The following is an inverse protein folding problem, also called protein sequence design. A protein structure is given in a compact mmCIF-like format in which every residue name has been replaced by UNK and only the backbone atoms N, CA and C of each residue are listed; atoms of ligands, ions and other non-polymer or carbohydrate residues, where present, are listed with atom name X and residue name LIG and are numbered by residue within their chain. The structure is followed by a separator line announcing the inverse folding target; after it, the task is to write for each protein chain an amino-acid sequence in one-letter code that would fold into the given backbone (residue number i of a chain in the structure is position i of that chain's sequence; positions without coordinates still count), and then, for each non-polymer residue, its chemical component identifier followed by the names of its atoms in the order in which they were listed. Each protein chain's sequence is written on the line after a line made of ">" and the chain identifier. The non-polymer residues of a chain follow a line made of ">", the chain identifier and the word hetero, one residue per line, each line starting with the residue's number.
data_IF_484913214004
#
_entry.id   IF_484913214004
#
_cell.length_a   1.000
_cell.length_b   1.000
_cell.length_c   1.000
_cell.angle_alpha   90.00
_cell.angle_beta   90.00
_cell.angle_gamma   90.00
#
_symmetry.space_group_name_H-M   'P 1'
#
loop_
_entity.id
_entity.type
_entity.pdbx_description
1 polymer ?
#
# COMPACT_ATOMS: atom_id res chain seq x y z
N UNK A 1 17.86 -7.09 -15.67
CA UNK A 1 18.98 -6.43 -15.59
C UNK A 1 19.72 -7.35 -15.80
N UNK A 2 20.84 -7.76 -17.16
CA UNK A 2 21.74 -8.81 -16.88
C UNK A 2 22.97 -8.32 -16.47
N UNK A 3 24.17 -9.30 -16.05
CA UNK A 3 24.88 -9.19 -15.07
C UNK A 3 26.05 -8.33 -16.14
N UNK A 4 25.95 -8.58 -17.57
CA UNK A 4 26.86 -7.85 -18.63
C UNK A 4 26.17 -6.51 -19.43
N UNK A 5 25.26 -6.23 -18.94
CA UNK A 5 24.25 -4.93 -19.54
C UNK A 5 23.35 -4.68 -20.02
N UNK A 6 23.29 -6.07 -20.77
CA UNK A 6 21.96 -6.81 -21.68
C UNK A 6 20.73 -6.46 -21.06
N UNK A 7 19.67 -5.85 -21.87
CA UNK A 7 18.18 -6.09 -21.13
C UNK A 7 18.09 -7.61 -21.48
N UNK A 8 17.70 -8.03 -20.82
CA UNK A 8 16.51 -9.28 -20.99
C UNK A 8 15.37 -9.27 -20.85
N UNK A 9 14.54 -10.16 -21.44
CA UNK A 9 13.40 -10.04 -21.76
C UNK A 9 12.77 -11.33 -21.02
N UNK A 10 13.29 -12.30 -20.72
CA UNK A 10 13.41 -13.57 -19.54
C UNK A 10 14.02 -13.63 -18.27
N UNK A 11 13.31 -13.17 -16.97
CA UNK A 11 14.06 -13.15 -15.53
C UNK A 11 13.49 -14.55 -14.65
N UNK A 12 14.01 -14.43 -13.55
CA UNK A 12 13.47 -15.63 -12.91
C UNK A 12 13.32 -14.54 -11.58
N UNK A 13 12.36 -15.38 -10.77
CA UNK A 13 11.82 -14.97 -9.31
C UNK A 13 12.55 -13.29 -9.11
N UNK A 14 11.06 -12.91 -9.74
CA UNK A 14 11.17 -11.62 -9.21
C UNK A 14 10.03 -11.30 -7.73
N UNK A 15 10.73 -9.99 -7.24
CA UNK A 15 10.46 -10.11 -5.84
C UNK A 15 8.82 -9.93 -5.66
N UNK A 16 8.19 -8.79 -7.30
CA UNK A 16 6.60 -9.13 -7.71
C UNK A 16 5.88 -10.20 -7.42
N UNK A 17 6.36 -11.05 -7.93
CA UNK A 17 6.18 -12.71 -8.29
C UNK A 17 6.01 -13.35 -7.19
N UNK A 18 7.19 -13.38 -6.32
CA UNK A 18 7.46 -13.82 -5.00
C UNK A 18 5.67 -13.57 -3.83
N UNK A 19 5.95 -11.51 -4.58
CA UNK A 19 5.35 -11.19 -2.95
C UNK A 19 3.42 -11.63 -3.61
N UNK A 20 3.39 -11.72 -5.14
CA UNK A 20 1.54 -12.14 -5.48
C UNK A 20 1.51 -13.40 -4.89
N UNK A 21 2.45 -14.21 -5.31
CA UNK A 21 2.24 -15.42 -4.62
C UNK A 21 1.91 -15.98 -3.01
N UNK A 22 2.74 -15.25 -2.37
CA UNK A 22 2.97 -14.98 -0.72
C UNK A 22 1.32 -14.77 -0.87
N UNK A 23 0.97 -13.71 -0.93
CA UNK A 23 -0.31 -12.83 -0.83
C UNK A 23 -1.34 -13.78 -1.34
N UNK A 24 -1.67 -14.58 -2.65
CA UNK A 24 -2.33 -15.43 -3.09
C UNK A 24 -2.59 -16.62 -1.74
N UNK A 25 -1.10 -16.87 -1.20
CA UNK A 25 -1.60 -18.15 -0.37
C UNK A 25 -1.90 -17.93 1.10
N UNK A 26 -1.75 -16.42 1.32
CA UNK A 26 -2.15 -16.02 3.10
C UNK A 26 -3.51 -15.59 2.33
N UNK A 27 -4.31 -15.37 1.21
CA UNK A 27 -6.30 -15.46 0.97
C UNK A 27 -6.35 -16.83 1.10
N UNK A 28 -5.96 -17.72 0.43
CA UNK A 28 -6.25 -19.16 0.32
C UNK A 28 -6.20 -19.73 1.45
N UNK A 29 -5.46 -19.69 2.76
CA UNK A 29 -5.66 -19.72 4.00
C UNK A 29 -6.80 -19.23 4.95
N UNK A 30 -7.07 -17.72 4.40
CA UNK A 30 -8.16 -17.26 5.49
C UNK A 30 -9.17 -17.42 4.60
N UNK A 31 -9.64 -17.46 3.69
CA UNK A 31 -10.84 -18.26 2.76
C UNK A 31 -11.46 -19.34 3.54
N UNK A 32 -10.09 -20.37 3.64
CA UNK A 32 -10.36 -21.28 4.09
C UNK A 32 -11.28 -21.73 5.50
N UNK A 33 -10.64 -21.15 6.36
CA UNK A 33 -11.26 -20.85 7.63
C UNK A 33 -12.62 -20.02 7.72
N UNK A 34 -13.19 -19.92 6.38
CA UNK A 34 -14.66 -19.35 6.66
C UNK A 34 -15.88 -19.92 5.22
N UNK A 35 -15.07 -20.81 4.57
CA UNK A 35 -15.31 -21.68 4.02
C UNK A 35 -15.94 -23.12 4.44
N UNK A 36 -15.56 -23.74 4.66
CA UNK A 36 -15.00 -25.33 5.57
C UNK A 36 -15.27 -26.20 4.48
N UNK A 37 -15.22 -26.19 3.05
CA UNK A 37 -15.41 -27.29 1.75
C UNK A 37 -14.35 -28.46 2.29
N UNK A 38 -15.78 -29.56 1.80
CA UNK A 38 -14.55 -30.90 2.03
C UNK A 38 -13.27 -31.24 1.71
N UNK A 39 -13.28 -30.08 0.45
CA UNK A 39 -11.77 -30.03 -0.32
C UNK A 39 -11.05 -29.15 0.43
N UNK A 40 -11.04 -28.53 1.48
CA UNK A 40 -10.17 -27.52 2.33
C UNK A 40 -9.46 -28.01 2.55
N UNK A 41 -8.71 -28.70 3.20
CA UNK A 41 -7.69 -29.81 3.65
C UNK A 41 -6.52 -29.93 3.08
N UNK A 42 -7.50 -30.31 1.42
CA UNK A 42 -6.32 -30.50 0.04
C UNK A 42 -5.77 -28.99 0.06
N UNK A 43 -6.43 -28.16 -0.11
CA UNK A 43 -5.91 -26.39 -0.44
C UNK A 43 -4.75 -26.18 0.23
N UNK A 44 -5.11 -26.36 1.77
CA UNK A 44 -4.42 -25.82 2.94
C UNK A 44 -2.89 -26.71 2.74
N UNK A 45 -2.95 -27.86 2.60
CA UNK A 45 -1.59 -28.52 2.36
C UNK A 45 -0.63 -27.98 1.23
N UNK A 46 -1.66 -28.18 0.30
CA UNK A 46 -1.05 -27.44 -0.92
C UNK A 46 -0.39 -25.79 -0.89
N UNK A 47 -1.45 -25.30 0.00
CA UNK A 47 -0.59 -24.00 0.16
C UNK A 47 0.30 -23.80 0.99
N UNK A 48 0.08 -24.62 2.13
CA UNK A 48 1.91 -24.44 3.08
C UNK A 48 3.05 -25.13 2.21
N UNK A 49 2.64 -26.28 1.51
CA UNK A 49 4.15 -26.86 0.74
C UNK A 49 4.34 -25.63 -0.40
N UNK A 50 3.43 -25.03 -1.05
CA UNK A 50 3.89 -23.90 -1.74
C UNK A 50 5.04 -22.74 -1.56
N UNK A 51 4.17 -22.23 -0.29
CA UNK A 51 4.53 -20.97 0.61
C UNK A 51 6.14 -22.05 0.85
N UNK A 52 6.24 -23.22 0.64
CA UNK A 52 7.51 -23.39 1.72
C UNK A 52 8.95 -23.43 0.50
N UNK A 53 8.36 -23.45 -1.06
CA UNK A 53 9.07 -23.52 -1.60
C UNK A 53 9.66 -22.03 -2.00
N UNK A 54 8.64 -21.20 -2.05
CA UNK A 54 8.76 -19.78 -2.94
C UNK A 54 10.54 -19.10 -2.34
N UNK A 55 11.08 -18.82 -3.04
CA UNK A 55 12.29 -17.80 -2.77
C UNK A 55 12.18 -16.23 -1.81
N UNK A 56 13.24 -16.77 -0.96
CA UNK A 56 13.66 -15.71 0.05
C UNK A 56 13.98 -14.15 -0.61
N UNK A 57 13.39 -13.35 -0.62
CA UNK A 57 13.76 -11.91 -0.77
C UNK A 57 15.21 -11.78 -0.28
N UNK A 58 15.72 -11.16 -1.38
CA UNK A 58 17.21 -10.62 -1.74
C UNK A 58 17.50 -9.04 -1.37
N UNK A 59 18.16 -8.87 -0.72
CA UNK A 59 18.44 -7.19 -0.42
C UNK A 59 19.97 -6.68 -0.82
N UNK A 60 19.44 -5.78 -1.54
CA UNK A 60 20.99 -5.53 -2.08
C UNK A 60 22.34 -4.53 -1.07
N UNK A 61 23.22 -3.86 -1.09
CA UNK A 61 24.49 -4.07 -0.38
C UNK A 61 23.60 -2.29 0.45
N UNK A 62 23.20 -1.80 0.21
CA UNK A 62 22.73 -0.79 0.98
C UNK A 62 21.06 -0.94 1.76
N UNK A 63 20.67 -2.29 2.01
CA UNK A 63 19.45 -2.95 2.73
C UNK A 63 18.23 -2.46 1.76
N UNK A 64 18.13 -2.46 0.63
CA UNK A 64 17.42 -2.16 0.11
C UNK A 64 17.01 -3.79 -0.65
N UNK A 65 15.26 -3.65 -0.72
CA UNK A 65 14.43 -5.00 -1.38
C UNK A 65 15.30 -4.38 -2.76
N UNK A 66 15.83 -5.98 -3.10
CA UNK A 66 15.87 -6.17 -5.06
C UNK A 66 14.55 -6.64 -5.81
N UNK A 67 14.67 -5.89 -6.97
CA UNK A 67 13.84 -6.51 -8.29
C UNK A 67 13.56 -7.88 -7.52
N UNK A 68 15.43 -8.52 -7.84
CA UNK A 68 15.08 -9.95 -8.50
C UNK A 68 15.94 -10.75 -7.37
N UNK A 69 14.86 -11.75 -7.22
CA UNK A 69 15.73 -12.92 -5.58
C UNK A 69 16.53 -13.77 -6.35
N UNK A 70 17.23 -13.15 -6.93
CA UNK A 70 18.85 -14.40 -7.64
C UNK A 70 19.65 -13.17 -7.73
N UNK A 71 20.75 -13.23 -6.81
CA UNK A 71 22.13 -12.96 -6.49
C UNK A 71 22.97 -12.04 -8.07
N UNK A 72 22.61 -12.86 -9.00
CA UNK A 72 23.09 -12.33 -10.04
C UNK A 72 22.86 -10.98 -10.80
N UNK A 73 21.69 -11.30 -10.73
CA UNK A 73 20.59 -9.91 -11.47
C UNK A 73 20.92 -8.56 -10.40
N UNK A 74 21.14 -7.62 -11.34
CA UNK A 74 21.29 -5.64 -10.57
C UNK A 74 19.75 -5.16 -10.86
N UNK A 75 19.46 -4.54 -9.82
CA UNK A 75 18.41 -3.33 -10.11
C UNK A 75 18.88 -2.47 -10.94
N UNK A 76 18.06 -1.89 -11.51
CA UNK A 76 17.86 -0.62 -12.66
C UNK A 76 17.53 0.44 -11.88
N UNK A 77 17.95 1.18 -10.92
CA UNK A 77 17.48 2.35 -9.87
C UNK A 77 16.99 3.67 -11.20
N UNK A 78 17.21 3.64 -12.29
CA UNK A 78 17.36 4.42 -13.58
C UNK A 78 15.63 4.53 -13.90
N UNK A 79 15.12 3.33 -13.39
CA UNK A 79 13.42 2.89 -13.71
C UNK A 79 12.61 3.65 -12.43
N UNK A 80 11.19 4.24 -13.32
CA UNK A 80 10.50 4.71 -12.54
C UNK A 80 9.92 3.61 -11.96
N UNK A 81 9.57 2.55 -12.28
CA UNK A 81 8.71 1.10 -11.70
C UNK A 81 9.16 0.76 -10.71
N UNK A 82 8.29 0.26 -9.60
CA UNK A 82 8.86 -0.35 -8.18
C UNK A 82 7.69 -1.40 -7.56
N UNK A 83 7.35 -1.99 -8.84
CA UNK A 83 6.62 -3.25 -8.69
C UNK A 83 7.64 -4.10 -8.00
N UNK A 84 8.49 -4.12 -7.35
CA UNK A 84 9.24 -5.24 -6.43
C UNK A 84 8.82 -4.78 -4.84
N UNK A 85 8.22 -3.67 -4.44
CA UNK A 85 7.09 -3.11 -3.83
C UNK A 85 5.97 -3.99 -3.48
N UNK A 86 5.42 -4.77 -4.02
CA UNK A 86 4.32 -5.59 -4.04
C UNK A 86 3.99 -5.99 -2.62
N UNK A 87 4.87 -6.21 -1.46
CA UNK A 87 4.96 -6.92 -0.47
C UNK A 87 4.50 -5.60 0.29
N UNK A 88 4.50 -4.40 -0.04
CA UNK A 88 4.03 -3.27 0.92
C UNK A 88 2.35 -3.14 0.37
N UNK A 89 2.36 -3.23 -0.88
CA UNK A 89 1.26 -2.20 -1.43
C UNK A 89 1.44 -3.23 -2.92
N UNK A 90 0.14 -3.47 -3.03
CA UNK A 90 -0.81 -4.57 -2.56
C UNK A 90 -1.08 -5.47 -1.40
N UNK A 91 0.04 -5.78 -1.53
CA UNK A 91 0.52 -6.84 -0.47
C UNK A 91 0.67 -6.12 1.10
N UNK A 92 0.32 -6.86 2.39
CA UNK A 92 0.19 -6.34 3.39
C UNK A 92 1.75 -6.94 4.12
N UNK A 93 2.49 -7.80 3.81
CA UNK A 93 4.00 -8.42 4.52
C UNK A 93 4.73 -7.45 5.32
N UNK A 94 4.56 -5.80 5.08
CA UNK A 94 5.70 -5.10 5.71
C UNK A 94 4.71 -4.49 6.93
N UNK A 95 3.37 -4.83 6.92
CA UNK A 95 2.45 -4.51 7.81
C UNK A 95 3.00 -5.37 9.00
N UNK A 96 3.16 -6.69 9.31
CA UNK A 96 3.52 -7.63 10.12
C UNK A 96 5.14 -8.09 10.15
N UNK A 97 6.78 -7.42 9.12
CA UNK A 97 7.62 -7.39 9.53
C UNK A 97 8.26 -6.11 9.43
N UNK A 98 8.58 -5.25 10.65
CA UNK A 98 9.61 -4.34 10.54
C UNK A 98 10.63 -4.18 9.59
N UNK A 99 11.27 -5.17 9.17
CA UNK A 99 12.97 -5.25 8.58
C UNK A 99 12.59 -5.15 7.40
N UNK A 100 11.79 -5.76 6.78
CA UNK A 100 10.81 -5.82 5.38
C UNK A 100 10.49 -4.73 5.01
N UNK A 101 10.15 -4.10 6.04
CA UNK A 101 9.37 -2.24 6.07
C UNK A 101 10.79 -1.50 5.48
N UNK A 102 11.41 -1.68 5.84
CA UNK A 102 12.82 -0.72 6.50
C UNK A 102 13.47 -1.14 4.81
N UNK A 103 13.57 -2.42 4.48
CA UNK A 103 14.36 -2.49 2.86
C UNK A 103 13.47 -1.84 2.37
N UNK A 104 11.77 -1.71 2.33
CA UNK A 104 11.25 -1.51 0.78
C UNK A 104 11.46 0.46 1.04
N UNK A 105 11.27 0.81 2.54
CA UNK A 105 11.91 2.48 2.41
C UNK A 105 13.48 2.55 1.81
N UNK A 106 14.44 2.15 2.06
CA UNK A 106 15.62 1.85 1.43
C UNK A 106 15.81 1.81 -0.25
N UNK A 107 14.63 0.91 -0.40
CA UNK A 107 14.41 0.58 -1.80
C UNK A 107 13.88 2.00 -2.65
N UNK A 108 12.88 2.56 -2.20
CA UNK A 108 12.33 3.64 -2.54
C UNK A 108 13.73 4.89 -2.71
N UNK A 109 14.74 5.03 -1.55
CA UNK A 109 15.42 6.08 -1.40
C UNK A 109 15.83 5.83 -2.92
N UNK A 110 16.99 4.66 -3.12
CA UNK A 110 17.55 3.65 -3.80
C UNK A 110 16.78 3.91 -5.60
N UNK A 111 15.75 4.11 -5.43
CA UNK A 111 15.20 4.74 -6.70
C UNK A 111 14.70 5.61 -6.87
N UNK A 112 14.90 6.82 -5.83
CA UNK A 112 14.56 8.18 -6.05
C UNK A 112 15.37 8.77 -6.45
N UNK A 113 16.64 8.16 -6.06
CA UNK A 113 18.34 8.90 -6.13
C UNK A 113 18.26 8.13 -8.39
N UNK A 114 18.34 7.18 -8.13
CA UNK A 114 18.66 6.60 -9.20
C UNK A 114 17.97 7.09 -10.28
N UNK A 115 16.73 7.75 -10.36
CA UNK A 115 16.09 8.30 -11.73
C UNK A 115 15.93 9.43 -11.66
N UNK A 116 16.10 10.14 -10.48
CA UNK A 116 15.92 11.95 -10.53
C UNK A 116 16.48 12.46 -11.69
N UNK A 117 15.63 13.21 -12.40
CA UNK A 117 15.74 13.99 -13.85
C UNK A 117 16.13 13.04 -14.50
N UNK A 118 15.83 11.40 -15.23
CA UNK A 118 15.58 10.88 -15.87
C UNK A 118 14.45 9.85 -16.43
N UNK A 119 13.46 9.34 -15.45
CA UNK A 119 12.69 8.56 -15.15
C UNK A 119 11.49 9.26 -14.90
N UNK A 120 11.36 10.13 -13.84
CA UNK A 120 10.69 10.91 -13.01
C UNK A 120 8.97 11.22 -13.09
N UNK A 121 9.09 11.71 -14.20
CA UNK A 121 7.79 12.50 -14.65
C UNK A 121 6.59 11.97 -14.90
N UNK A 122 6.43 10.36 -15.04
CA UNK A 122 5.53 9.63 -15.80
C UNK A 122 4.46 9.45 -14.13
N UNK A 123 3.25 10.08 -14.37
CA UNK A 123 2.06 10.15 -12.82
C UNK A 123 1.81 9.03 -12.54
N UNK A 124 1.76 7.90 -13.18
CA UNK A 124 1.36 6.68 -12.54
C UNK A 124 2.35 6.48 -11.41
N UNK A 125 3.73 6.29 -11.80
CA UNK A 125 5.21 6.48 -11.39
C UNK A 125 4.59 6.68 -9.76
N UNK A 126 4.51 8.35 -9.64
CA UNK A 126 3.83 9.18 -7.97
C UNK A 126 3.13 8.07 -7.54
N UNK A 127 1.73 7.80 -8.45
CA UNK A 127 1.15 6.82 -7.91
C UNK A 127 1.33 5.85 -7.05
N UNK A 128 1.88 5.12 -7.46
CA UNK A 128 2.47 3.73 -6.57
C UNK A 128 3.31 4.12 -5.52
N UNK A 129 4.13 5.09 -5.97
CA UNK A 129 5.30 5.42 -4.76
C UNK A 129 4.28 5.86 -3.43
N UNK A 130 2.72 6.68 -3.98
CA UNK A 130 2.27 7.28 -2.74
C UNK A 130 1.46 6.17 -1.94
N UNK A 131 0.72 5.26 -2.70
CA UNK A 131 0.35 3.94 -2.39
C UNK A 131 1.30 3.25 -1.61
N UNK A 132 2.33 2.86 -1.68
CA UNK A 132 3.25 2.23 -0.99
C UNK A 132 3.54 3.20 -0.14
N UNK A 133 4.27 4.40 0.15
CA UNK A 133 4.46 5.06 1.31
C UNK A 133 3.45 5.04 2.36
N UNK A 134 2.23 5.58 1.89
CA UNK A 134 1.03 5.01 3.12
C UNK A 134 0.88 3.79 3.52
N UNK A 135 1.03 2.65 2.82
CA UNK A 135 1.55 1.25 3.37
C UNK A 135 2.42 1.69 4.35
N UNK A 136 3.53 2.01 4.25
CA UNK A 136 5.06 2.30 4.98
C UNK A 136 4.80 3.26 5.95
N UNK A 137 4.00 4.10 6.06
CA UNK A 137 3.41 4.63 7.10
C UNK A 137 4.14 6.64 7.09
N UNK A 138 4.34 6.60 5.92
CA UNK A 138 5.47 7.52 5.23
C UNK A 138 4.61 8.66 4.99
N UNK A 139 4.01 9.74 5.68
CA UNK A 139 3.18 10.99 5.56
C UNK A 139 3.84 12.13 4.86
N UNK A 140 5.20 12.24 5.40
CA UNK A 140 5.95 13.01 4.64
C UNK A 140 6.68 12.96 3.12
N UNK A 141 6.43 11.72 2.99
CA UNK A 141 6.89 11.22 1.58
C UNK A 141 5.47 11.34 0.64
N UNK A 142 4.87 10.56 0.92
CA UNK A 142 3.29 10.78 0.70
C UNK A 142 2.76 12.17 0.41
N UNK A 143 2.75 13.04 1.57
CA UNK A 143 2.31 14.93 1.43
C UNK A 143 3.25 15.58 -0.02
N UNK A 144 4.75 15.24 0.00
CA UNK A 144 5.31 15.56 -1.24
C UNK A 144 4.55 14.87 -2.46
N UNK A 145 4.23 14.03 -2.41
CA UNK A 145 3.55 12.94 -3.84
C UNK A 145 2.20 13.75 -4.10
N UNK A 146 1.62 13.81 -3.56
CA UNK A 146 0.33 14.56 -3.56
C UNK A 146 0.48 16.13 -3.79
N UNK A 147 1.49 16.78 -3.41
CA UNK A 147 1.73 18.22 -3.82
C UNK A 147 2.08 18.00 -5.35
N UNK A 148 2.79 17.17 -5.81
CA UNK A 148 3.36 16.71 -7.32
C UNK A 148 2.56 16.64 -7.69
N UNK A 149 1.73 15.72 -7.72
CA UNK A 149 0.74 15.42 -8.39
C UNK A 149 -0.77 16.12 -8.61
N UNK A 150 -0.74 17.42 -7.77
CA UNK A 150 -1.79 18.36 -8.05
C UNK A 150 -1.06 19.45 -8.60
N UNK A 151 0.30 20.31 -8.38
CA UNK A 151 1.22 21.14 -9.22
C UNK A 151 1.61 20.82 -9.99
N UNK A 152 1.78 19.53 -11.15
CA UNK A 152 2.06 19.19 -11.91
C UNK A 152 0.74 19.17 -13.15
N UNK A 153 1.32 19.91 -14.18
CA UNK A 153 0.27 20.21 -15.42
C UNK A 153 -0.26 18.74 -15.68
N UNK A 154 -1.09 17.55 -14.93
CA UNK A 154 -1.85 16.80 -15.45
C UNK A 154 -2.67 16.46 -15.73
N UNK A 155 -3.43 17.34 -14.66
CA UNK A 155 -4.71 17.55 -14.96
C UNK A 155 -5.40 18.11 -15.47
N UNK A 156 -7.01 17.84 -16.25
CA UNK A 156 -7.78 18.58 -17.28
C UNK A 156 -8.92 19.30 -16.04
N UNK A 157 -9.47 19.96 -16.73
CA UNK A 157 -10.79 20.58 -15.89
C UNK A 157 -11.89 19.25 -15.64
N UNK A 158 -11.85 18.11 -16.62
CA UNK A 158 -12.76 16.91 -16.85
C UNK A 158 -12.01 16.09 -16.24
N UNK A 159 -11.00 16.56 -15.04
CA UNK A 159 -10.58 15.64 -13.90
C UNK A 159 -9.74 14.51 -15.26
N UNK A 160 -9.92 13.96 -16.18
CA UNK A 160 -8.61 13.35 -17.13
C UNK A 160 -7.51 13.38 -16.62
N UNK A 161 -6.64 12.88 -16.57
CA UNK A 161 -5.44 12.60 -16.15
C UNK A 161 -4.48 12.45 -17.56
N UNK A 162 -3.23 12.99 -18.06
CA UNK A 162 -1.77 12.84 -18.61
C UNK A 162 -1.19 12.04 -17.75
N UNK A 163 -0.35 11.08 -18.80
CA UNK A 163 0.65 9.81 -18.08
C UNK A 163 1.94 11.14 -17.65
N UNK A 164 1.97 12.07 -18.72
CA UNK A 164 3.57 12.83 -18.70
C UNK A 164 3.48 14.55 -18.32
N UNK A 165 4.07 15.18 -17.46
CA UNK A 165 4.16 16.42 -17.10
C UNK A 165 4.42 16.83 -18.00
N UNK A 166 4.59 16.81 -19.59
CA UNK A 166 5.33 17.65 -20.94
C UNK A 166 4.32 18.03 -21.20
N UNK A 167 3.26 17.26 -21.37
CA UNK A 167 1.74 17.40 -22.63
C UNK A 167 2.50 17.09 -23.73
N UNK A 168 3.90 16.93 -24.33
CA UNK A 168 3.85 16.69 -25.45
C UNK A 168 3.64 15.28 -25.93
N UNK A 169 2.56 14.38 -25.01
CA UNK A 169 2.29 13.09 -25.76
C UNK A 169 1.18 12.46 -24.89
N UNK A 170 0.14 13.50 -25.48
CA UNK A 170 -1.21 13.12 -24.30
C UNK A 170 -1.63 11.62 -24.37
N UNK A 171 -0.92 11.24 -23.36
CA UNK A 171 -1.59 9.89 -23.01
C UNK A 171 -2.74 10.02 -21.89
N UNK A 172 -3.77 9.41 -21.63
CA UNK A 172 -4.38 9.26 -20.51
C UNK A 172 -4.35 8.29 -19.96
N UNK A 173 -3.88 8.53 -18.75
CA UNK A 173 -3.60 7.86 -17.71
C UNK A 173 -4.48 7.68 -16.66
N UNK A 174 -5.54 6.38 -16.53
CA UNK A 174 -6.70 6.27 -15.55
C UNK A 174 -5.91 5.50 -14.12
N UNK A 175 -4.30 5.26 -14.03
CA UNK A 175 -3.72 4.74 -12.94
C UNK A 175 -4.06 6.39 -11.78
N UNK A 176 -3.83 7.36 -12.76
CA UNK A 176 -3.45 8.70 -11.90
C UNK A 176 -4.68 8.90 -11.16
N UNK A 177 -5.96 9.11 -12.17
CA UNK A 177 -7.33 9.58 -11.24
C UNK A 177 -7.92 9.01 -10.76
N UNK A 178 -7.50 7.47 -10.89
CA UNK A 178 -8.34 6.38 -9.80
C UNK A 178 -7.15 6.07 -8.41
N UNK A 179 -6.47 6.01 -8.71
CA UNK A 179 -5.06 5.55 -7.81
C UNK A 179 -4.80 6.71 -6.62
N UNK A 180 -5.26 8.07 -7.30
CA UNK A 180 -5.43 9.51 -6.33
C UNK A 180 -6.30 9.16 -5.07
N UNK A 181 -7.56 9.03 -5.50
CA UNK A 181 -8.31 8.65 -4.19
C UNK A 181 -7.94 7.37 -3.34
N UNK A 182 -7.11 6.03 -3.64
CA UNK A 182 -6.88 5.04 -3.39
C UNK A 182 -5.38 5.65 -2.08
N UNK A 183 -4.67 6.74 -2.64
CA UNK A 183 -3.46 7.35 -1.95
C UNK A 183 -4.51 7.82 -0.88
N UNK A 184 -5.22 8.52 -1.13
CA UNK A 184 -6.27 9.60 -0.29
C UNK A 184 -6.27 8.23 1.32
N UNK A 185 -7.21 7.62 0.77
CA UNK A 185 -8.29 6.68 1.39
C UNK A 185 -7.24 5.80 2.79
N UNK A 186 -5.70 5.42 1.75
CA UNK A 186 -5.01 4.45 2.66
C UNK A 186 -3.84 5.72 3.59
N UNK A 187 -3.54 6.96 3.51
CA UNK A 187 -3.34 7.86 4.27
C UNK A 187 -4.31 7.78 5.47
N UNK A 188 -5.46 7.80 5.31
CA UNK A 188 -6.30 7.84 6.14
C UNK A 188 -6.69 6.70 7.09
N UNK A 189 -6.82 5.78 6.48
CA UNK A 189 -7.12 4.72 7.02
C UNK A 189 -6.25 3.12 6.17
N UNK A 190 -5.71 2.54 7.53
CA UNK A 190 -5.60 1.36 7.12
C UNK A 190 -6.25 0.12 7.65
N UNK A 191 -6.53 -0.66 7.19
CA UNK A 191 -7.10 -2.03 7.63
C UNK A 191 -6.99 -3.35 7.46
N UNK A 192 -6.89 -4.10 8.15
CA UNK A 192 -6.94 -5.94 7.90
C UNK A 192 -7.85 -6.49 8.52
N UNK A 193 -8.10 -8.04 8.53
CA UNK A 193 -8.94 -8.49 9.23
C UNK A 193 -8.73 -7.88 10.98
N UNK A 194 -9.63 -7.48 11.75
CA UNK A 194 -9.84 -7.38 12.62
C UNK A 194 -8.94 -6.24 13.31
N UNK A 195 -8.83 -5.54 12.62
CA UNK A 195 -7.99 -3.98 12.50
C UNK A 195 -8.20 -3.26 11.53
N UNK A 196 -8.21 -1.81 11.99
CA UNK A 196 -8.11 -0.76 11.93
C UNK A 196 -7.04 0.50 12.46
N UNK A 197 -6.68 0.53 11.61
CA UNK A 197 -5.54 2.47 11.88
C UNK A 197 -5.93 3.16 11.40
N UNK A 198 -6.42 4.12 12.11
CA UNK A 198 -7.14 5.53 11.77
C UNK A 198 -5.44 6.52 11.42
N UNK A 199 -5.14 7.29 10.19
CA UNK A 199 -4.33 8.49 10.15
C UNK A 199 -3.46 7.73 9.95
N UNK A 200 -2.67 6.36 9.42
CA UNK A 200 -1.70 5.75 9.28
C UNK A 200 -0.33 6.80 8.82
N UNK A 201 -0.71 7.36 7.80
CA UNK A 201 0.52 8.04 7.21
C UNK A 201 -0.14 9.41 6.67
N UNK A 202 -0.94 9.84 7.83
CA UNK A 202 -1.04 12.17 7.42
C UNK A 202 -0.06 12.42 7.13
N UNK A 203 -0.33 13.35 5.88
CA UNK A 203 0.42 14.71 5.41
C UNK A 203 0.65 15.60 6.82
N UNK A 204 1.68 16.24 7.07
CA UNK A 204 2.19 16.99 7.77
C UNK A 204 1.05 17.91 7.81
N UNK A 205 0.51 18.95 6.57
CA UNK A 205 -0.30 19.58 6.58
C UNK A 205 -1.71 19.13 6.63
N UNK A 206 -2.41 18.45 6.95
CA UNK A 206 -3.18 17.43 6.74
C UNK A 206 -3.70 17.51 9.03
N UNK A 207 -3.52 18.78 9.79
CA UNK A 207 -3.72 18.95 10.93
C UNK A 207 -5.37 18.36 11.17
N UNK A 208 -6.39 19.01 10.61
CA UNK A 208 -7.77 18.97 10.59
C UNK A 208 -8.55 18.36 9.19
N UNK A 209 -9.41 17.80 9.26
CA UNK A 209 -10.27 17.08 8.67
C UNK A 209 -11.18 16.23 8.90
N UNK A 210 -12.03 15.81 7.60
CA UNK A 210 -13.31 15.12 7.59
C UNK A 210 -13.22 14.55 6.27
N UNK A 211 -13.73 13.58 6.83
CA UNK A 211 -14.02 12.49 5.28
C UNK A 211 -15.47 11.74 5.89
N UNK A 212 -16.13 11.25 4.99
CA UNK A 212 -17.11 10.23 4.84
C UNK A 212 -17.64 9.44 3.85
N UNK A 213 -18.13 8.02 4.28
CA UNK A 213 -18.22 6.94 3.80
C UNK A 213 -17.27 5.95 3.22
N UNK A 214 -16.25 6.17 3.83
CA UNK A 214 -14.76 5.14 3.94
C UNK A 214 -14.96 4.07 4.29
N UNK A 215 -14.52 2.96 3.30
CA UNK A 215 -14.53 1.41 3.70
C UNK A 215 -13.66 0.85 4.11
N UNK A 216 -13.53 0.34 5.43
CA UNK A 216 -12.51 -0.81 5.61
C UNK A 216 -12.23 -2.11 5.09
N UNK A 217 -11.36 -2.70 4.93
CA UNK A 217 -11.47 -4.29 3.96
C UNK A 217 -12.52 -5.12 5.31
N UNK A 218 -11.98 -4.90 6.26
CA UNK A 218 -13.30 -5.63 7.34
C UNK A 218 -14.36 -5.79 7.07
N UNK A 219 -15.09 -5.32 6.04
CA UNK A 219 -16.27 -5.12 6.03
C UNK A 219 -17.34 -4.42 7.19
N UNK A 220 -16.36 -3.07 7.32
CA UNK A 220 -16.86 -2.15 8.35
C UNK A 220 -16.76 -0.60 7.18
N UNK A 221 -17.99 0.06 7.56
CA UNK A 221 -18.43 1.08 6.89
C UNK A 221 -18.12 2.43 7.98
N UNK A 222 -16.79 3.27 7.38
CA UNK A 222 -16.53 4.24 8.46
C UNK A 222 -17.77 5.25 8.23
N UNK A 223 -18.22 5.41 8.27
CA UNK A 223 -19.74 5.99 7.92
C UNK A 223 -19.26 8.50 8.12
N UNK A 224 -18.38 8.25 9.38
CA UNK A 224 -17.52 9.42 9.38
C UNK A 224 -16.02 9.33 10.11
N UNK A 225 -15.27 9.90 9.54
CA UNK A 225 -14.30 10.27 10.35
C UNK A 225 -13.31 11.90 10.34
N UNK A 226 -13.37 12.14 11.74
CA UNK A 226 -13.06 13.53 11.48
C UNK A 226 -11.43 13.79 12.92
N UNK A 227 -10.89 14.24 12.74
CA UNK A 227 -9.56 14.67 13.31
C UNK A 227 -9.42 16.09 13.24
N UNK A 228 -8.84 16.23 14.02
CA UNK A 228 -7.85 17.87 15.05
C UNK A 228 -6.82 17.28 15.59
N UNK A 229 -5.58 17.39 14.94
CA UNK A 229 -4.45 16.53 15.95
C UNK A 229 -3.94 17.95 16.71
N UNK A 230 -4.23 19.33 16.59
CA UNK A 230 -3.90 20.64 17.61
C UNK A 230 -4.49 20.44 19.07
N UNK A 231 -5.72 20.25 18.72
CA UNK A 231 -6.72 19.80 19.96
C UNK A 231 -6.25 18.19 20.06
N UNK A 232 -5.89 17.39 19.53
CA UNK A 232 -5.88 15.99 19.94
C UNK A 232 -7.43 15.06 19.77
N UNK A 233 -8.09 15.67 18.78
CA UNK A 233 -9.17 14.98 18.35
C UNK A 233 -9.66 14.06 17.52
N UNK A 234 -9.85 12.74 17.82
CA UNK A 234 -10.53 12.10 16.41
C UNK A 234 -12.00 11.54 16.84
N UNK A 235 -12.53 11.93 15.84
CA UNK A 235 -14.50 11.11 15.83
C UNK A 235 -14.60 10.09 14.77
N UNK A 236 -15.18 8.97 14.93
CA UNK A 236 -15.26 8.27 14.09
C UNK A 236 -16.86 7.49 14.38
N UNK A 237 -17.46 7.26 13.38
CA UNK A 237 -18.78 6.43 13.10
C UNK A 237 -18.42 5.68 12.28
N UNK A 238 -18.75 4.25 13.26
CA UNK A 238 -18.59 2.92 12.77
C UNK A 238 -19.87 1.93 12.38
N UNK A 239 -20.30 1.45 11.22
CA UNK A 239 -20.98 0.53 10.49
C UNK A 239 -20.39 -0.89 10.39
N UNK A 240 -20.72 -2.14 10.97
CA UNK A 240 -20.00 -3.35 10.53
C UNK A 240 -21.39 -4.05 9.89
N UNK A 241 -20.73 -5.15 9.42
CA UNK A 241 -21.62 -5.55 8.15
C UNK A 241 -21.55 -6.94 8.47
N UNK A 242 -20.71 -6.65 9.81
CA UNK A 242 -21.21 -8.10 10.24
C UNK A 242 -20.53 -8.30 11.99
N UNK A 243 -20.79 -9.39 12.45
CA UNK A 243 -20.71 -9.39 14.40
C UNK A 243 -19.01 -9.65 13.68
N UNK A 244 -18.39 -8.98 14.43
CA UNK A 244 -17.26 -8.69 14.56
C UNK A 244 -16.45 -7.99 16.31
N UNK A 245 -15.01 -8.57 15.99
CA UNK A 245 -14.01 -8.05 16.87
C UNK A 245 -13.44 -7.36 16.21
N UNK A 246 -12.96 -5.97 16.37
CA UNK A 246 -11.79 -5.14 16.08
C UNK A 246 -11.09 -4.05 16.85
N UNK A 247 -9.70 -4.27 16.69
CA UNK A 247 -9.37 -3.31 17.16
C UNK A 247 -8.65 -1.99 16.65
N UNK A 248 -8.56 -1.06 16.91
CA UNK A 248 -8.84 0.08 16.15
C UNK A 248 -7.69 1.02 17.27
N UNK A 249 -6.99 1.41 16.37
CA UNK A 249 -5.62 2.18 16.46
C UNK A 249 -5.78 3.54 15.88
N UNK A 250 -5.09 4.54 16.48
CA UNK A 250 -4.28 6.03 16.01
C UNK A 250 -3.02 6.28 16.66
N UNK A 251 -2.12 5.66 16.28
CA UNK A 251 -0.84 5.93 16.74
C UNK A 251 -0.25 7.35 16.91
N UNK A 252 -0.78 8.29 16.02
CA UNK A 252 -0.50 9.68 16.20
C UNK A 252 -1.44 10.40 17.45
N UNK A 253 -2.08 9.73 18.03
CA UNK A 253 -2.80 10.02 19.11
C UNK A 253 -2.93 9.49 20.35
N UNK A 254 -1.94 8.40 20.42
CA UNK A 254 -1.66 7.78 20.88
C UNK A 254 -3.01 6.29 21.53
N UNK A 255 -3.60 6.31 20.89
CA UNK A 255 -4.68 5.55 21.09
C UNK A 255 -4.83 4.03 19.91
N UNK A 256 -5.39 2.89 21.17
CA UNK A 256 -5.51 1.69 20.60
C UNK A 256 -6.40 0.77 21.80
N UNK A 257 -7.30 0.32 21.34
CA UNK A 257 -8.50 -0.65 21.98
C UNK A 257 -9.20 -1.65 20.87
N UNK A 258 -9.62 -2.28 21.71
CA UNK A 258 -10.95 -3.71 21.10
C UNK A 258 -12.17 -3.22 21.29
N UNK A 259 -13.23 -3.65 20.25
CA UNK A 259 -14.19 -2.84 20.24
C UNK A 259 -15.16 -4.67 19.35
N UNK A 260 -16.41 -4.95 19.90
CA UNK A 260 -17.17 -5.55 19.82
C UNK A 260 -18.24 -4.78 18.97
N UNK A 261 -18.13 -5.27 17.99
CA UNK A 261 -19.11 -4.44 16.98
C UNK A 261 -20.10 -5.04 16.14
N UNK A 262 -21.74 -4.84 16.77
CA UNK A 262 -22.34 -5.68 16.48
C UNK A 262 -22.82 -5.57 14.42
N UNK A 263 -23.67 -6.60 13.84
CA UNK A 263 -24.08 -6.05 12.52
C UNK A 263 -25.13 -4.79 12.65
N UNK A 264 -25.04 -3.97 11.71
CA UNK A 264 -25.96 -3.24 11.49
C UNK A 264 -25.72 -2.20 12.54
N UNK A 265 -25.34 -2.00 13.93
CA UNK A 265 -25.24 -0.86 14.41
C UNK A 265 -24.05 -0.12 14.76
N UNK A 266 -24.72 1.49 14.86
CA UNK A 266 -23.68 2.40 14.68
C UNK A 266 -22.37 2.49 15.41
N UNK A 267 -21.53 2.49 15.52
CA UNK A 267 -20.58 2.60 16.68
C UNK A 267 -19.63 4.18 16.47
N UNK A 268 -19.64 4.80 17.72
CA UNK A 268 -19.62 5.95 17.68
C UNK A 268 -18.19 6.11 18.70
N UNK A 269 -16.72 6.36 18.53
CA UNK A 269 -15.57 6.41 18.96
C UNK A 269 -15.31 8.15 18.68
N UNK A 270 -14.90 8.06 19.62
CA UNK A 270 -14.18 9.63 20.51
C UNK A 270 -13.10 9.49 21.14
N UNK A 271 -12.08 10.15 20.48
CA UNK A 271 -10.23 10.21 21.13
C UNK A 271 -9.91 11.48 21.73
#
# INVERSE_FOLDING_TARGET
>A
NHPNGYSSTITANAAMDIAAASDVLRMIRELEERICDERSGEWLTASRELAAKLPEYQMDETGGLKEWSLPQMHDNHEHRHISHLYCAWPGVETQHNVGLAESCRQAIRNRNVGNAGKDDTASHGWIHKGLVAARLKDGRSLGEILRLLVQSDIFYSSLLTDHNTDRCRWVYCTDTILGLQGIIHEALVYSERGEIEFLPALPEEWKQGSVDGLMARTRICIRKLAWNLEKKILEAELESYEDQEVRISCPVLQYDACYYLKQGELRRIRI
#
